data_IF_499109569236
#
_entry.id   IF_499109569236
#
_cell.length_a   1.000
_cell.length_b   1.000
_cell.length_c   1.000
_cell.angle_alpha   90.00
_cell.angle_beta   90.00
_cell.angle_gamma   90.00
#
_symmetry.space_group_name_H-M   'P 1'
#
loop_
_entity.id
_entity.type
_entity.pdbx_description
1 polymer ?
#
# COMPACT_ATOMS: atom_id res chain seq x y z
N UNK A 1 -21.24 39.46 -55.04
CA UNK A 1 -22.11 39.04 -53.85
C UNK A 1 -20.90 39.08 -52.85
N UNK A 2 -20.51 40.62 -52.01
CA UNK A 2 -19.78 40.82 -51.24
C UNK A 2 -20.80 40.49 -49.49
N UNK A 3 -19.73 39.24 -49.35
CA UNK A 3 -20.36 39.08 -47.91
C UNK A 3 -19.49 40.30 -46.62
N UNK A 4 -20.32 40.91 -46.03
CA UNK A 4 -20.33 41.79 -45.03
C UNK A 4 -19.70 41.10 -44.21
N UNK A 5 -18.40 41.21 -43.63
CA UNK A 5 -17.65 40.69 -42.58
C UNK A 5 -18.19 41.92 -41.27
N UNK A 6 -18.78 41.05 -41.01
CA UNK A 6 -19.14 41.31 -39.22
C UNK A 6 -17.37 41.59 -38.57
N UNK A 7 -17.42 42.93 -38.37
CA UNK A 7 -16.13 43.60 -37.47
C UNK A 7 -16.51 43.38 -36.16
N UNK A 8 -15.85 42.16 -35.82
CA UNK A 8 -15.85 41.54 -34.07
C UNK A 8 -15.50 42.68 -32.70
N UNK A 9 -16.06 42.75 -32.17
CA UNK A 9 -15.21 44.27 -30.76
C UNK A 9 -14.76 43.57 -30.04
N UNK A 10 -13.66 44.61 -29.34
CA UNK A 10 -12.77 44.45 -28.54
C UNK A 10 -13.53 43.59 -27.34
N UNK A 11 -14.75 44.40 -27.00
CA UNK A 11 -16.31 43.90 -26.01
C UNK A 11 -15.96 42.94 -26.18
N UNK A 12 -16.53 42.10 -27.18
CA UNK A 12 -17.05 40.59 -27.37
C UNK A 12 -15.94 39.66 -27.02
N UNK A 13 -15.05 40.30 -27.07
CA UNK A 13 -13.86 39.25 -27.22
C UNK A 13 -13.18 39.64 -25.46
N UNK A 14 -13.49 39.94 -25.20
CA UNK A 14 -13.29 40.73 -23.79
C UNK A 14 -14.01 39.83 -22.64
N UNK A 15 -15.50 39.58 -23.21
CA UNK A 15 -16.66 38.69 -22.41
C UNK A 15 -15.87 37.59 -22.69
N UNK A 16 -15.78 37.09 -23.66
CA UNK A 16 -15.55 35.72 -24.00
C UNK A 16 -14.54 35.01 -23.13
N UNK A 17 -13.11 35.66 -23.45
CA UNK A 17 -11.74 35.24 -22.64
C UNK A 17 -12.20 35.19 -20.92
N UNK A 18 -13.37 36.66 -20.48
CA UNK A 18 -14.14 36.04 -19.42
C UNK A 18 -14.41 35.47 -19.06
N UNK A 19 -15.39 34.62 -19.55
CA UNK A 19 -16.66 33.34 -19.38
C UNK A 19 -15.63 32.21 -19.54
N UNK A 20 -14.61 32.29 -20.14
CA UNK A 20 -13.47 30.97 -20.49
C UNK A 20 -12.70 30.76 -19.38
N UNK A 21 -12.03 32.51 -18.81
CA UNK A 21 -11.50 31.95 -17.82
C UNK A 21 -12.18 31.73 -16.28
N UNK A 22 -13.56 31.79 -16.30
CA UNK A 22 -14.47 31.49 -15.25
C UNK A 22 -14.76 30.17 -15.03
N UNK A 23 -15.09 29.94 -16.63
CA UNK A 23 -14.72 28.53 -16.78
C UNK A 23 -14.20 27.19 -16.20
N UNK A 24 -12.64 27.80 -16.76
CA UNK A 24 -11.72 27.18 -16.07
C UNK A 24 -11.19 26.74 -15.20
N UNK A 25 -11.54 28.09 -14.02
CA UNK A 25 -10.72 28.21 -13.03
C UNK A 25 -11.40 27.25 -12.22
N UNK A 26 -13.14 26.93 -12.32
CA UNK A 26 -13.72 25.75 -11.74
C UNK A 26 -13.54 24.56 -11.88
N UNK A 27 -13.32 24.20 -13.57
CA UNK A 27 -13.40 23.50 -13.74
C UNK A 27 -11.82 22.53 -13.91
N UNK A 28 -10.67 22.90 -13.34
CA UNK A 28 -9.32 22.50 -12.70
C UNK A 28 -9.43 21.97 -11.61
N UNK A 29 -10.03 22.26 -10.46
CA UNK A 29 -9.81 21.74 -9.24
C UNK A 29 -10.69 20.42 -9.31
N UNK A 30 -12.11 20.60 -9.81
CA UNK A 30 -13.29 19.74 -10.02
C UNK A 30 -12.24 18.43 -10.79
N UNK A 31 -11.58 18.73 -11.95
CA UNK A 31 -11.07 17.67 -13.05
C UNK A 31 -9.59 17.18 -11.94
N UNK A 32 -8.93 17.91 -11.55
CA UNK A 32 -8.12 17.05 -10.60
C UNK A 32 -8.15 16.19 -10.02
N UNK A 33 -9.52 16.66 -8.52
CA UNK A 33 -9.94 15.71 -7.65
C UNK A 33 -10.74 14.45 -8.41
N UNK A 34 -11.68 14.75 -9.62
CA UNK A 34 -12.30 13.61 -10.36
C UNK A 34 -11.29 12.54 -10.84
N UNK A 35 -10.03 12.79 -11.37
CA UNK A 35 -8.68 12.36 -11.45
C UNK A 35 -7.77 11.21 -10.65
N UNK A 36 -7.74 11.87 -9.59
CA UNK A 36 -7.32 11.43 -8.01
C UNK A 36 -8.16 10.00 -8.06
N UNK A 37 -9.32 10.43 -7.66
CA UNK A 37 -10.84 9.57 -7.69
C UNK A 37 -10.65 8.13 -8.32
N UNK A 38 -10.37 8.76 -9.68
CA UNK A 38 -10.10 7.36 -10.74
C UNK A 38 -9.16 6.85 -10.14
N UNK A 39 -7.71 7.29 -9.69
CA UNK A 39 -6.49 6.68 -9.50
C UNK A 39 -6.65 6.01 -8.48
N UNK A 40 -7.41 6.32 -7.05
CA UNK A 40 -7.85 5.41 -5.81
C UNK A 40 -8.34 4.76 -6.60
N UNK A 41 -9.62 4.67 -7.83
CA UNK A 41 -10.41 3.34 -8.26
C UNK A 41 -9.94 2.29 -8.29
N UNK A 42 -8.16 2.87 -8.95
CA UNK A 42 -7.93 1.37 -10.20
C UNK A 42 -6.54 0.94 -9.06
N UNK A 43 -6.02 1.73 -7.51
CA UNK A 43 -5.66 1.14 -7.32
C UNK A 43 -6.52 0.72 -5.98
N UNK A 44 -7.39 0.94 -5.52
CA UNK A 44 -8.45 -0.02 -4.83
C UNK A 44 -8.35 -1.74 -5.65
N UNK A 45 -8.73 -1.60 -7.10
CA UNK A 45 -9.03 -2.49 -8.04
C UNK A 45 -7.54 -3.58 -8.02
N UNK A 46 -6.48 -3.16 -8.02
CA UNK A 46 -5.53 -3.79 -7.63
C UNK A 46 -5.29 -3.91 -6.30
N UNK A 47 -5.37 -3.81 -5.17
CA UNK A 47 -5.28 -4.19 -3.38
C UNK A 47 -6.82 -5.30 -3.87
N UNK A 48 -7.79 -5.30 -4.63
CA UNK A 48 -8.71 -6.56 -4.86
C UNK A 48 -7.96 -7.66 -5.12
N UNK A 49 -7.24 -7.49 -6.29
CA UNK A 49 -6.32 -8.53 -7.26
C UNK A 49 -5.04 -9.35 -6.32
N UNK A 50 -4.49 -8.31 -5.50
CA UNK A 50 -3.41 -8.78 -4.76
C UNK A 50 -4.05 -9.35 -3.78
N UNK A 51 -6.12 -9.24 -2.87
CA UNK A 51 -6.04 -9.91 -2.25
C UNK A 51 -7.06 -11.34 -2.72
N UNK A 52 -7.38 -11.57 -3.91
CA UNK A 52 -7.55 -12.17 -4.52
C UNK A 52 -6.17 -13.57 -4.66
N UNK A 53 -5.13 -12.97 -5.42
CA UNK A 53 -3.70 -13.81 -5.07
C UNK A 53 -3.45 -14.31 -3.90
N UNK A 54 -3.63 -13.77 -3.06
CA UNK A 54 -3.23 -14.05 -1.24
C UNK A 54 -4.13 -15.44 -1.08
N UNK A 55 -5.52 -15.39 -1.53
CA UNK A 55 -6.12 -16.69 -0.98
C UNK A 55 -5.72 -17.74 -1.89
N UNK A 56 -5.66 -17.48 -3.26
CA UNK A 56 -4.63 -18.37 -4.18
C UNK A 56 -3.71 -19.27 -3.35
N UNK A 57 -2.35 -18.22 -3.15
CA UNK A 57 -1.50 -18.57 -2.28
C UNK A 57 -1.40 -19.47 -0.99
N UNK A 58 -2.67 -19.12 -0.39
CA UNK A 58 -2.83 -19.58 0.85
C UNK A 58 -3.37 -20.96 0.75
N UNK A 59 -4.51 -21.34 -0.23
CA UNK A 59 -4.69 -23.18 -0.71
C UNK A 59 -3.41 -23.66 -1.29
N UNK A 60 -2.88 -23.26 -2.03
CA UNK A 60 -1.84 -24.24 -1.84
C UNK A 60 -0.51 -24.42 -1.44
N UNK A 61 -0.93 -23.42 -0.01
CA UNK A 61 0.12 -23.07 1.25
C UNK A 61 0.18 -23.67 2.52
N UNK A 62 -0.86 -24.48 2.50
CA UNK A 62 -1.74 -25.45 3.62
C UNK A 62 -2.16 -24.39 4.34
N UNK A 63 -3.20 -23.47 4.07
CA UNK A 63 -3.70 -22.13 4.80
C UNK A 63 -2.53 -20.94 5.62
N UNK A 64 -1.27 -20.92 4.52
CA UNK A 64 -0.46 -20.22 5.54
C UNK A 64 -0.45 -18.71 4.52
N UNK A 65 -0.07 -17.58 5.36
CA UNK A 65 -0.11 -16.59 4.95
C UNK A 65 1.64 -16.14 4.30
N UNK A 66 1.82 -15.83 2.89
CA UNK A 66 2.87 -15.49 2.68
C UNK A 66 4.46 -14.18 2.82
N UNK A 67 4.18 -13.92 4.04
CA UNK A 67 4.51 -12.55 4.28
C UNK A 67 6.22 -12.52 5.40
N UNK A 68 7.20 -12.79 4.60
CA UNK A 68 8.41 -12.55 5.29
C UNK A 68 9.24 -11.47 4.86
N UNK A 69 9.37 -10.64 6.31
CA UNK A 69 9.45 -9.39 6.79
C UNK A 69 11.83 -9.56 6.76
N UNK A 70 12.04 -10.81 6.90
CA UNK A 70 13.53 -10.86 7.23
C UNK A 70 13.99 -11.87 6.61
N UNK A 71 15.42 -12.22 6.87
CA UNK A 71 15.71 -13.55 6.60
C UNK A 71 14.56 -14.60 6.64
N UNK A 72 15.20 -15.92 6.95
CA UNK A 72 14.04 -17.09 7.35
C UNK A 72 14.78 -17.89 8.85
N UNK A 73 15.53 -16.72 9.28
CA UNK A 73 16.17 -17.31 10.94
C UNK A 73 15.23 -16.56 11.67
N UNK A 74 15.11 -15.35 11.62
CA UNK A 74 13.74 -14.55 12.07
C UNK A 74 12.67 -14.57 11.14
N UNK A 75 11.84 -16.05 11.43
CA UNK A 75 10.51 -16.20 11.01
C UNK A 75 9.76 -17.08 11.24
N UNK A 76 8.21 -16.93 11.49
CA UNK A 76 7.43 -17.43 12.45
C UNK A 76 7.27 -19.15 11.74
N UNK A 77 7.70 -19.20 10.78
CA UNK A 77 7.82 -20.64 9.84
C UNK A 77 9.05 -21.16 9.53
N UNK A 78 10.39 -20.68 10.72
CA UNK A 78 11.47 -21.48 10.48
C UNK A 78 11.49 -22.64 11.25
N UNK A 79 11.54 -23.76 10.98
CA UNK A 79 12.68 -24.12 9.65
C UNK A 79 11.82 -24.52 8.74
N UNK A 80 10.80 -24.53 8.28
CA UNK A 80 9.42 -24.85 7.42
C UNK A 80 9.46 -24.22 6.34
N UNK A 81 10.36 -23.05 6.40
CA UNK A 81 10.48 -21.71 5.52
C UNK A 81 10.81 -22.73 3.91
N UNK A 82 10.05 -22.86 2.87
CA UNK A 82 10.46 -23.65 1.54
C UNK A 82 11.97 -22.98 1.43
N UNK A 83 13.01 -24.20 1.36
CA UNK A 83 14.26 -24.30 0.91
C UNK A 83 15.11 -23.52 -0.22
N UNK A 84 15.66 -22.61 -0.06
CA UNK A 84 15.47 -20.83 -1.18
C UNK A 84 15.32 -20.03 -0.06
N UNK A 85 15.61 -19.54 0.97
CA UNK A 85 14.65 -18.56 1.86
C UNK A 85 16.14 -17.68 1.70
N UNK A 86 15.85 -16.34 0.21
CA UNK A 86 16.86 -15.50 -0.07
C UNK A 86 15.72 -14.49 -0.33
N UNK A 87 15.77 -13.00 -0.83
CA UNK A 87 14.98 -12.14 -1.75
C UNK A 87 14.09 -12.89 -2.37
N UNK A 88 14.06 -13.99 -2.77
CA UNK A 88 13.32 -14.35 -3.33
C UNK A 88 11.53 -14.59 -2.70
N UNK A 89 11.78 -14.82 -1.39
CA UNK A 89 10.45 -15.16 -0.70
C UNK A 89 10.14 -14.04 -0.40
N UNK A 90 10.32 -12.92 -0.65
CA UNK A 90 9.55 -11.89 -0.59
C UNK A 90 8.11 -11.88 -0.96
N UNK A 91 7.65 -10.99 0.02
CA UNK A 91 5.94 -11.11 -0.66
C UNK A 91 4.94 -11.05 -1.29
N UNK A 92 5.86 -9.97 -2.34
CA UNK A 92 5.68 -9.92 -3.95
C UNK A 92 5.88 -11.41 -4.87
N UNK A 93 7.13 -11.40 -4.71
CA UNK A 93 7.15 -12.91 -5.17
C UNK A 93 6.71 -14.15 -5.34
N UNK A 94 6.14 -14.10 -3.88
CA UNK A 94 5.17 -15.27 -3.40
C UNK A 94 3.50 -14.89 -4.06
N UNK A 95 3.19 -13.86 -4.31
CA UNK A 95 1.73 -13.74 -5.04
C UNK A 95 2.00 -13.68 -6.30
N UNK A 96 3.25 -12.97 -6.97
CA UNK A 96 3.37 -12.68 -7.85
C UNK A 96 3.15 -13.94 -9.32
N UNK A 97 3.24 -15.07 -8.99
CA UNK A 97 2.63 -16.08 -9.41
C UNK A 97 1.13 -16.45 -10.14
N UNK A 98 0.25 -16.12 -9.30
CA UNK A 98 -1.09 -16.13 -9.49
C UNK A 98 -1.47 -14.93 -9.49
N UNK A 99 -0.88 -13.78 -10.35
CA UNK A 99 -1.36 -12.60 -11.21
C UNK A 99 -0.90 -12.31 -12.27
N UNK A 100 -2.16 -12.07 -12.92
CA UNK A 100 -1.81 -11.91 -14.52
C UNK A 100 -1.21 -11.02 -15.47
N UNK A 101 -1.03 -9.58 -14.22
CA UNK A 101 -0.76 -8.36 -14.62
C UNK A 101 0.99 -8.01 -14.18
N UNK A 102 1.58 -9.09 -13.23
CA UNK A 102 2.91 -9.44 -12.67
C UNK A 102 3.27 -8.11 -12.21
N UNK A 103 4.08 -7.93 -12.08
CA UNK A 103 4.64 -6.60 -11.31
C UNK A 103 4.18 -5.23 -11.45
N UNK A 104 3.18 -4.80 -12.82
CA UNK A 104 2.32 -4.09 -13.02
C UNK A 104 1.01 -4.06 -12.11
N UNK A 105 0.77 -4.95 -11.67
CA UNK A 105 -0.23 -5.13 -10.36
C UNK A 105 0.29 -4.57 -8.87
N UNK A 106 1.93 -4.07 -8.64
CA UNK A 106 2.18 -3.54 -7.07
C UNK A 106 2.41 -2.49 -7.65
N UNK A 107 2.21 -1.43 -8.49
CA UNK A 107 1.89 -0.25 -8.63
C UNK A 107 0.74 0.55 -8.34
N UNK A 108 0.87 1.30 -7.48
CA UNK A 108 -0.61 2.77 -7.42
C UNK A 108 -0.21 3.44 -8.52
N UNK A 109 -1.57 4.19 -9.44
CA UNK A 109 -1.35 5.13 -10.53
C UNK A 109 -1.18 6.64 -9.73
N UNK A 110 -1.81 6.86 -8.75
CA UNK A 110 -0.72 7.50 -7.84
C UNK A 110 0.11 7.52 -7.13
N UNK A 111 1.33 6.53 -7.68
CA UNK A 111 2.65 6.55 -7.04
C UNK A 111 3.53 7.48 -8.04
N UNK A 112 4.85 8.36 -7.44
CA UNK A 112 5.43 9.36 -8.18
C UNK A 112 6.33 8.71 -8.79
N UNK A 113 6.85 7.28 -8.94
CA UNK A 113 7.13 6.70 -9.72
C UNK A 113 8.65 6.28 -8.94
N UNK A 114 8.89 5.88 -7.94
CA UNK A 114 9.73 5.80 -7.27
C UNK A 114 10.63 4.67 -7.12
N UNK A 115 11.94 4.83 -7.30
CA UNK A 115 13.12 3.61 -7.59
C UNK A 115 12.89 2.72 -5.85
N UNK A 116 12.78 1.33 -6.24
CA UNK A 116 13.14 1.39 -5.10
C UNK A 116 14.07 1.05 -4.67
N UNK A 117 15.15 0.29 -2.95
CA UNK A 117 16.05 0.73 -2.69
C UNK A 117 16.72 -0.69 -3.09
N UNK A 118 18.19 -0.17 -3.77
CA UNK A 118 18.72 -0.83 -4.55
C UNK A 118 19.43 -2.57 -4.28
N UNK A 119 18.92 -2.65 -2.55
CA UNK A 119 19.12 -3.89 -2.12
C UNK A 119 17.91 -4.70 -1.62
N UNK A 120 16.96 -4.15 -1.89
CA UNK A 120 15.44 -5.39 -1.79
C UNK A 120 15.23 -5.51 -3.04
N UNK A 121 15.62 -5.70 -4.51
CA UNK A 121 14.98 -6.07 -5.55
C UNK A 121 16.11 -6.86 -6.41
N UNK A 122 17.00 -7.56 -5.58
CA UNK A 122 17.05 -9.46 -6.54
C UNK A 122 18.64 -8.60 -7.07
N UNK A 123 19.25 -9.59 -7.59
CA UNK A 123 20.83 -9.24 -8.17
C UNK A 123 21.59 -8.35 -8.34
N UNK A 124 22.58 -7.85 -8.43
CA UNK A 124 23.57 -6.93 -9.51
C UNK A 124 22.64 -5.37 -9.59
N UNK A 125 22.43 -4.85 -8.41
CA UNK A 125 21.43 -3.44 -8.43
C UNK A 125 20.83 -2.81 -9.56
N UNK A 126 19.77 -3.84 -9.79
CA UNK A 126 19.24 -4.07 -11.19
C UNK A 126 17.26 -3.78 -10.35
N UNK A 127 16.49 -2.50 -9.49
CA UNK A 127 15.26 -3.11 -9.19
C UNK A 127 14.19 -3.94 -9.90
N UNK A 128 13.60 -4.54 -9.75
CA UNK A 128 13.27 -5.46 -10.86
C UNK A 128 11.74 -5.30 -11.14
N UNK A 129 11.03 -4.37 -8.97
CA UNK A 129 9.78 -4.20 -9.61
C UNK A 129 9.85 -2.99 -8.87
N UNK A 130 8.77 -1.97 -9.12
CA UNK A 130 8.80 -0.85 -8.46
C UNK A 130 6.95 -1.24 -7.35
N UNK A 131 7.58 -0.75 -6.28
CA UNK A 131 6.29 -1.21 -5.13
C UNK A 131 5.53 -0.19 -4.62
N UNK A 132 4.64 0.22 -4.71
CA UNK A 132 3.59 1.34 -4.05
C UNK A 132 3.28 0.80 -2.85
N UNK A 133 2.95 -0.54 -2.26
CA UNK A 133 2.58 -1.37 -1.35
C UNK A 133 3.53 -1.95 -1.10
N UNK A 134 2.99 -2.01 0.65
CA UNK A 134 4.18 -2.67 2.08
C UNK A 134 3.15 -4.04 2.70
N UNK A 135 3.74 -4.63 2.94
CA UNK A 135 2.87 -6.01 3.30
C UNK A 135 3.30 -5.65 5.33
N UNK A 136 1.93 -6.15 5.70
CA UNK A 136 1.84 -6.46 7.74
C UNK A 136 2.75 -7.79 7.88
N UNK A 137 4.22 -6.98 8.58
CA UNK A 137 4.60 -8.83 8.73
C UNK A 137 3.65 -9.51 10.02
N UNK A 138 2.88 -8.23 10.40
CA UNK A 138 1.83 -9.86 11.94
C UNK A 138 1.52 -10.68 11.56
N UNK A 139 0.91 -10.86 10.30
CA UNK A 139 0.59 -12.10 9.83
C UNK A 139 1.24 -12.53 9.31
N UNK A 140 2.73 -12.48 9.22
CA UNK A 140 3.55 -13.65 8.54
C UNK A 140 3.30 -15.56 9.04
N UNK A 141 3.11 -16.40 8.26
CA UNK A 141 2.81 -18.18 8.48
C UNK A 141 2.23 -17.76 9.22
N UNK A 142 1.13 -17.25 9.32
CA UNK A 142 -0.57 -17.41 10.05
C UNK A 142 -1.18 -18.11 9.33
N UNK A 143 -2.17 -18.99 9.48
CA UNK A 143 -3.27 -19.16 8.91
C UNK A 143 -4.37 -18.21 9.23
N UNK A 144 -5.50 -18.18 8.58
CA UNK A 144 -6.45 -17.45 8.28
C UNK A 144 -7.60 -17.48 9.70
N UNK A 145 -7.68 -19.11 9.87
CA UNK A 145 -8.05 -19.70 10.86
C UNK A 145 -7.39 -19.72 12.40
N UNK A 146 -6.53 -18.83 12.38
CA UNK A 146 -5.85 -18.39 13.82
C UNK A 146 -6.29 -16.81 14.11
N UNK A 147 -7.02 -16.26 13.54
CA UNK A 147 -7.60 -14.88 13.67
C UNK A 147 -9.00 -14.67 13.19
N UNK A 148 -9.41 -14.40 14.88
CA UNK A 148 -10.21 -14.02 15.41
C UNK A 148 -11.15 -13.31 14.46
N UNK A 149 -10.67 -12.20 14.05
CA UNK A 149 -11.43 -10.99 13.00
C UNK A 149 -10.73 -10.46 11.56
N UNK A 150 -10.25 -11.49 10.63
CA UNK A 150 -9.50 -11.04 9.75
C UNK A 150 -9.77 -10.14 9.14
N UNK A 151 -10.90 -10.02 8.67
CA UNK A 151 -11.97 -8.57 8.18
C UNK A 151 -11.01 -7.17 8.92
N UNK A 152 -10.25 -7.45 9.83
CA UNK A 152 -10.25 -6.08 10.57
C UNK A 152 -8.56 -5.47 10.50
N UNK A 153 -7.77 -7.13 10.37
CA UNK A 153 -6.19 -7.23 9.87
C UNK A 153 -6.04 -6.73 8.86
N UNK A 154 -5.71 -5.21 8.43
CA UNK A 154 -5.23 -4.80 7.49
C UNK A 154 -3.23 -5.71 7.10
N UNK A 155 -3.41 -6.23 6.08
CA UNK A 155 -2.09 -7.04 5.32
C UNK A 155 -1.02 -6.53 4.42
N UNK A 156 -2.46 -5.83 3.42
CA UNK A 156 -1.26 -5.09 2.64
C UNK A 156 -1.62 -3.25 2.93
N UNK A 157 -0.94 -2.12 2.77
CA UNK A 157 -1.59 -1.00 2.19
C UNK A 157 -0.81 -0.53 1.80
N UNK A 158 -0.55 1.18 1.27
CA UNK A 158 0.19 1.94 0.11
C UNK A 158 1.24 2.29 1.28
N UNK A 159 2.43 2.26 0.40
CA UNK A 159 3.72 2.93 0.96
C UNK A 159 3.77 4.47 1.06
N UNK A 160 4.05 5.32 1.79
CA UNK A 160 4.62 6.41 2.14
C UNK A 160 6.23 6.63 1.47
N UNK A 161 6.33 8.02 1.16
CA UNK A 161 7.68 8.38 0.35
C UNK A 161 8.46 8.88 0.98
N UNK A 162 8.75 8.51 2.30
CA UNK A 162 10.58 8.22 1.94
C UNK A 162 10.66 6.64 2.47
N UNK A 163 9.47 5.79 2.57
CA UNK A 163 9.62 4.71 2.48
C UNK A 163 10.15 3.53 1.85
N UNK A 164 11.26 3.03 2.02
CA UNK A 164 11.94 2.22 1.38
C UNK A 164 11.54 0.77 1.48
N UNK A 165 11.74 0.49 2.37
CA UNK A 165 11.66 -1.25 2.85
C UNK A 165 10.02 -1.57 2.27
N UNK A 166 9.67 -3.17 1.99
CA UNK A 166 8.72 -3.17 1.61
C UNK A 166 7.67 -4.35 2.50
N UNK A 167 7.60 -4.17 4.04
CA UNK A 167 7.10 -4.54 4.94
C UNK A 167 6.85 -3.34 6.17
N UNK A 168 6.15 -3.85 6.66
CA UNK A 168 6.09 -3.10 8.48
C UNK A 168 5.88 -4.17 9.37
N UNK A 169 5.88 -3.87 10.46
CA UNK A 169 6.25 -4.21 11.65
C UNK A 169 5.00 -3.70 12.91
N UNK A 170 4.13 -3.83 12.86
CA UNK A 170 3.07 -3.16 14.35
C UNK A 170 4.00 -4.20 15.63
N UNK A 171 3.96 -2.62 16.95
CA UNK A 171 4.32 -1.37 16.63
C UNK A 171 5.64 -0.70 16.30
N UNK A 172 6.44 -1.20 16.03
CA UNK A 172 7.60 -0.79 16.12
C UNK A 172 7.58 0.33 14.88
N UNK A 173 7.27 -0.71 13.49
CA UNK A 173 7.32 0.40 12.30
C UNK A 173 5.81 1.24 12.07
N UNK A 174 5.15 1.34 12.97
CA UNK A 174 4.11 1.93 12.60
C UNK A 174 4.52 3.87 13.05
N UNK A 175 5.33 3.86 12.99
CA UNK A 175 6.08 5.49 13.40
C UNK A 175 7.53 5.50 12.32
N UNK A 176 7.63 6.98 12.85
CA UNK A 176 9.15 7.35 11.87
C UNK A 176 10.11 6.05 12.03
N UNK A 177 10.88 5.74 10.67
CA UNK A 177 12.09 5.33 11.40
C UNK A 177 13.30 6.39 11.76
N UNK A 178 13.99 5.89 12.30
CA UNK A 178 15.12 6.87 12.77
C UNK A 178 16.20 7.65 11.63
N UNK A 179 16.20 8.94 11.63
CA UNK A 179 16.36 9.71 10.72
C UNK A 179 15.45 10.34 9.25
N UNK A 180 14.24 9.62 9.40
CA UNK A 180 12.86 10.12 8.46
C UNK A 180 11.72 10.43 9.47
N UNK A 181 11.44 11.75 9.02
CA UNK A 181 10.15 12.40 9.50
C UNK A 181 8.56 11.95 8.76
N UNK A 182 8.39 10.92 8.76
CA UNK A 182 7.39 10.04 7.92
C UNK A 182 7.45 8.55 8.17
N UNK A 183 5.87 8.51 8.65
CA UNK A 183 5.62 7.16 8.57
C UNK A 183 5.77 5.78 7.31
N UNK A 184 5.85 4.76 7.84
CA UNK A 184 5.96 3.48 6.66
C UNK A 184 5.07 3.69 5.65
N UNK A 185 3.92 3.75 6.33
CA UNK A 185 2.30 4.11 5.91
C UNK A 185 2.13 5.25 5.02
N UNK A 186 1.59 4.77 3.49
CA UNK A 186 0.69 6.08 3.01
C UNK A 186 -0.38 6.48 3.82
N UNK A 187 -0.46 6.93 4.76
CA UNK A 187 -1.39 7.57 5.45
C UNK A 187 -2.88 8.54 4.71
N UNK A 188 -2.04 9.44 3.59
CA UNK A 188 -3.21 9.97 2.89
C UNK A 188 -2.64 10.05 1.18
N UNK A 189 -2.69 8.75 0.58
CA UNK A 189 -1.72 9.12 -0.64
C UNK A 189 -3.46 8.80 -1.60
N UNK A 190 -4.13 8.55 -1.20
CA UNK A 190 -5.58 9.38 -1.56
C UNK A 190 -6.63 9.88 -1.31
N UNK A 191 -7.11 11.07 -1.29
CA UNK A 191 -8.03 11.50 -0.48
C UNK A 191 -7.63 11.94 1.08
N UNK A 192 -6.68 12.01 1.48
CA UNK A 192 -6.54 12.28 2.62
C UNK A 192 -6.78 10.79 3.55
N UNK A 193 -6.86 9.59 2.98
CA UNK A 193 -6.55 8.15 3.06
C UNK A 193 -5.84 7.05 2.26
N UNK A 194 -6.03 5.63 2.59
CA UNK A 194 -5.42 4.87 1.61
C UNK A 194 -6.13 3.79 1.29
N UNK A 195 -5.72 3.42 0.35
CA UNK A 195 -6.59 1.67 0.14
C UNK A 195 -5.50 0.75 0.55
N UNK A 196 -6.38 -0.10 1.00
CA UNK A 196 -6.04 -1.71 1.59
C UNK A 196 -6.81 -2.63 1.82
N UNK A 197 -5.93 -3.55 1.80
CA UNK A 197 -6.08 -4.82 1.50
C UNK A 197 -6.08 -5.78 3.23
N UNK A 198 -6.85 -6.37 3.57
CA UNK A 198 -7.31 -7.17 4.16
C UNK A 198 -7.21 -8.55 4.42
N UNK A 199 -6.76 -9.44 5.41
CA UNK A 199 -6.27 -10.55 6.02
C UNK A 199 -7.41 -11.91 5.09
N UNK A 200 -8.59 -11.44 4.92
CA UNK A 200 -9.44 -12.30 4.38
C UNK A 200 -9.83 -12.00 2.85
N UNK A 201 -8.56 -10.77 2.00
CA UNK A 201 -8.46 -10.65 0.89
C UNK A 201 -9.22 -9.22 0.36
N UNK A 202 -10.21 -8.90 1.27
CA UNK A 202 -10.78 -7.63 1.48
C UNK A 202 -10.27 -6.36 1.05
N UNK A 203 -10.81 -5.15 0.29
CA UNK A 203 -10.03 -4.32 -0.11
C UNK A 203 -11.16 -2.84 0.07
N UNK A 204 -10.31 -2.22 1.24
CA UNK A 204 -11.31 -1.13 1.33
C UNK A 204 -10.24 0.42 1.07
N UNK A 205 -10.78 1.54 0.89
CA UNK A 205 -10.22 2.48 1.39
C UNK A 205 -10.70 3.29 2.38
N UNK A 206 -10.43 3.90 3.34
CA UNK A 206 -9.92 4.46 5.02
C UNK A 206 -9.07 5.53 5.16
N UNK A 207 -10.04 6.44 5.85
CA UNK A 207 -9.35 8.02 5.99
C UNK A 207 -7.76 7.36 6.88
N UNK A 208 -7.13 8.56 7.13
CA UNK A 208 -5.47 8.54 7.68
C UNK A 208 -5.94 7.90 9.44
N UNK A 209 -7.17 8.60 9.86
CA UNK A 209 -7.45 8.45 11.67
C UNK A 209 -8.36 6.97 11.62
N UNK A 210 -8.64 6.62 10.32
CA UNK A 210 -9.37 4.90 11.29
C UNK A 210 -8.18 3.67 11.13
N UNK A 211 -7.39 4.29 10.27
CA UNK A 211 -6.17 3.22 10.80
C UNK A 211 -5.26 3.50 12.59
N UNK A 212 -5.39 4.61 12.63
CA UNK A 212 -4.41 5.20 13.68
C UNK A 212 -4.95 5.05 15.35
N UNK A 213 -5.31 3.85 16.12
CA UNK A 213 -5.80 4.18 17.36
C UNK A 213 -4.50 3.94 17.98
N UNK A 214 -3.80 5.21 18.56
CA UNK A 214 -2.67 5.09 19.81
C UNK A 214 -2.11 4.33 20.29
N UNK A 215 -0.89 4.44 20.80
CA UNK A 215 0.38 3.62 20.86
C UNK A 215 -0.02 2.11 22.02
N UNK A 216 -0.73 2.02 22.51
CA UNK A 216 -1.14 0.77 23.64
C UNK A 216 -2.45 0.64 24.36
N UNK A 217 -3.45 0.97 23.49
CA UNK A 217 -4.85 0.74 23.63
C UNK A 217 -5.99 0.46 22.50
N UNK A 218 -5.76 -0.47 22.21
CA UNK A 218 -6.86 -1.22 20.93
C UNK A 218 -7.22 -0.29 19.58
N UNK A 219 -6.86 -0.55 18.40
CA UNK A 219 -6.15 -1.81 17.31
C UNK A 219 -5.53 -0.98 16.73
N UNK A 220 -4.23 -1.18 16.47
CA UNK A 220 -3.23 -1.19 15.36
C UNK A 220 -3.45 -2.20 14.40
N UNK A 221 -3.87 -2.54 13.29
CA UNK A 221 -3.94 -4.07 12.54
C UNK A 221 -2.77 -4.48 12.75
N UNK A 222 -2.60 -5.95 13.66
CA UNK A 222 -1.72 -6.46 13.67
C UNK A 222 -0.80 -6.47 14.49
N UNK A 223 -1.19 -5.68 15.79
CA UNK A 223 -0.34 -5.92 16.62
C UNK A 223 -0.69 -6.67 18.01
N UNK A 224 -1.97 -6.90 17.92
CA UNK A 224 -2.63 -8.17 18.86
C UNK A 224 -1.95 -9.55 18.07
N UNK A 225 -2.19 -9.89 17.08
CA UNK A 225 -1.38 -10.82 16.24
C UNK A 225 0.14 -10.80 16.52
N UNK A 226 0.90 -9.58 16.62
CA UNK A 226 2.19 -10.09 17.44
C UNK A 226 2.56 -10.34 18.92
N UNK A 227 1.87 -10.23 19.54
CA UNK A 227 1.20 -10.10 21.65
C UNK A 227 1.20 -11.93 21.03
N UNK A 228 0.17 -12.05 20.52
CA UNK A 228 -0.75 -13.47 20.37
C UNK A 228 0.24 -14.74 19.71
N UNK A 229 0.97 -14.34 19.27
CA UNK A 229 1.77 -14.79 17.62
C UNK A 229 3.11 -14.21 17.68
N UNK A 230 4.08 -14.13 18.79
CA UNK A 230 5.26 -13.04 18.34
C UNK A 230 6.07 -14.07 17.30
N UNK A 231 7.00 -13.28 16.68
CA UNK A 231 7.97 -12.84 15.92
C UNK A 231 9.39 -13.45 16.43
N UNK A 232 10.26 -14.93 16.20
CA UNK A 232 11.29 -15.07 16.77
C UNK A 232 12.55 -14.18 16.24
N UNK A 233 13.22 -13.57 17.47
CA UNK A 233 14.41 -12.33 17.40
C UNK A 233 14.02 -11.35 16.97
N UNK A 234 12.79 -10.85 17.41
CA UNK A 234 13.14 -8.95 17.83
C UNK A 234 11.93 -8.35 19.33
N UNK A 235 12.79 -7.29 19.22
CA UNK A 235 12.07 -6.42 20.52
C UNK A 235 11.57 -5.32 19.72
N UNK A 236 10.39 -5.85 19.22
CA UNK A 236 9.33 -5.29 18.24
C UNK A 236 8.42 -4.20 19.18
N UNK A 237 8.70 -3.93 20.66
CA UNK A 237 7.72 -3.17 21.11
C UNK A 237 8.19 -1.69 21.39
N UNK A 238 7.29 -1.01 21.02
CA UNK A 238 7.61 0.27 21.03
C UNK A 238 7.21 1.12 22.66
N UNK A 239 8.31 1.70 22.85
CA UNK A 239 8.42 1.63 24.51
C UNK A 239 7.02 2.25 25.19
N UNK A 240 6.40 2.50 24.45
CA UNK A 240 4.90 2.94 25.16
C UNK A 240 4.25 1.87 24.75
N UNK A 241 4.17 0.83 24.53
CA UNK A 241 3.31 -0.35 24.08
C UNK A 241 3.57 -1.37 25.37
N UNK A 242 3.08 -1.35 26.36
CA UNK A 242 2.76 -2.66 27.43
C UNK A 242 2.85 -4.19 26.53
N UNK A 243 3.88 -5.12 26.71
CA UNK A 243 4.06 -6.13 26.20
C UNK A 243 2.81 -7.24 26.91
#
# INVERSE_FOLDING_TARGET
>A
MGFLSRAFTLIELLVVIAIIAILAAILFPVFSQAREKARQTSCLSNMRQLGIALNMYMEDSDGLSFFFGHNRWLSRCSPSTPLGATRENRWWNQILPYTRMGGALLVCPSDGGRVPHALEDGRDGRPFVPRSYVANRAGECLPVAAIENPADIVIVTEKGDPFDDSWFEPPKNLYNKAGYNQPVLAMTRHSGGCNCMFFDGHAKWLSRGAWLSNPCGEPYSGVELIRRYPIPGGDFWHPNCPQ
#
